data_IF_331204433721
#
_entry.id   IF_331204433721
#
_cell.length_a   1.000
_cell.length_b   1.000
_cell.length_c   1.000
_cell.angle_alpha   90.00
_cell.angle_beta   90.00
_cell.angle_gamma   90.00
#
_symmetry.space_group_name_H-M   'P 1'
#
loop_
_entity.id
_entity.type
_entity.pdbx_description
1 polymer ?
#
# COMPACT_ATOMS: atom_id res chain seq x y z
N UNK A 1 -47.62 -18.76 51.30
CA UNK A 1 -47.45 -19.46 50.16
C UNK A 1 -47.48 -18.40 48.85
N UNK A 2 -47.90 -17.49 48.84
CA UNK A 2 -48.29 -16.91 47.61
C UNK A 2 -47.37 -15.55 47.84
N UNK A 3 -46.50 -15.47 48.08
CA UNK A 3 -45.76 -14.25 48.10
C UNK A 3 -44.75 -14.24 47.42
N UNK A 4 -43.78 -15.75 47.42
CA UNK A 4 -43.17 -16.84 46.97
C UNK A 4 -42.86 -16.64 45.24
N UNK A 5 -44.48 -17.19 44.96
CA UNK A 5 -44.62 -17.08 43.64
C UNK A 5 -44.86 -15.29 42.94
N UNK A 6 -45.63 -14.50 43.52
CA UNK A 6 -44.71 -13.41 42.75
C UNK A 6 -43.66 -12.58 42.64
N UNK A 7 -43.12 -13.07 43.57
CA UNK A 7 -41.49 -12.26 43.46
C UNK A 7 -41.14 -13.34 42.33
N UNK A 8 -41.19 -14.45 41.85
CA UNK A 8 -40.60 -15.27 41.10
C UNK A 8 -41.29 -15.03 39.41
N UNK A 9 -42.18 -14.39 39.56
CA UNK A 9 -42.80 -14.15 38.02
C UNK A 9 -42.63 -13.10 37.49
N UNK A 10 -42.29 -12.02 38.90
CA UNK A 10 -42.21 -10.63 38.61
C UNK A 10 -40.75 -10.52 38.00
N UNK A 11 -39.55 -11.24 38.35
CA UNK A 11 -38.14 -11.50 38.01
C UNK A 11 -38.47 -12.21 36.38
N UNK A 12 -39.24 -13.19 36.27
CA UNK A 12 -39.11 -13.37 34.92
C UNK A 12 -39.24 -13.14 34.02
N UNK A 13 -40.83 -12.03 34.08
CA UNK A 13 -40.60 -10.76 33.61
C UNK A 13 -39.78 -9.96 33.04
N UNK A 14 -39.03 -9.03 33.89
CA UNK A 14 -38.46 -8.51 34.07
C UNK A 14 -36.98 -8.87 33.29
N UNK A 15 -36.60 -9.88 33.33
CA UNK A 15 -35.58 -11.15 32.49
C UNK A 15 -36.42 -11.12 30.89
N UNK A 16 -37.26 -11.39 30.60
CA UNK A 16 -37.80 -11.46 29.73
C UNK A 16 -37.65 -10.47 28.72
N UNK A 17 -38.10 -9.06 29.98
CA UNK A 17 -38.55 -7.63 28.99
C UNK A 17 -37.13 -7.34 28.44
N UNK A 18 -36.14 -7.84 29.72
CA UNK A 18 -34.72 -7.15 29.32
C UNK A 18 -34.20 -7.90 27.80
N UNK A 19 -34.24 -9.07 28.12
CA UNK A 19 -33.68 -9.94 26.78
C UNK A 19 -34.44 -9.43 25.91
N UNK A 20 -35.62 -9.39 25.16
CA UNK A 20 -36.06 -8.64 24.17
C UNK A 20 -35.57 -7.26 23.69
N UNK A 21 -34.98 -6.48 24.59
CA UNK A 21 -34.35 -5.77 24.49
C UNK A 21 -33.05 -5.54 24.16
N UNK A 22 -32.39 -6.79 24.52
CA UNK A 22 -31.54 -7.41 23.79
C UNK A 22 -31.44 -7.21 22.14
N UNK A 23 -32.35 -8.02 21.46
CA UNK A 23 -32.49 -8.19 20.37
C UNK A 23 -32.93 -7.27 19.28
N UNK A 24 -33.30 -6.15 20.11
CA UNK A 24 -34.03 -5.23 19.05
C UNK A 24 -32.43 -3.60 19.61
N UNK A 25 -31.76 -3.81 19.92
CA UNK A 25 -30.30 -2.93 19.77
C UNK A 25 -30.21 -3.66 18.21
N UNK A 26 -29.73 -2.70 16.82
CA UNK A 26 -29.50 -2.91 15.88
C UNK A 26 -27.85 -3.70 16.74
N UNK A 27 -27.49 -4.92 16.21
CA UNK A 27 -26.02 -5.16 16.15
C UNK A 27 -25.11 -4.40 15.14
N UNK A 28 -24.35 -3.04 15.36
CA UNK A 28 -24.46 -2.38 14.50
C UNK A 28 -23.17 -3.22 13.47
N UNK A 29 -23.26 -3.25 12.22
CA UNK A 29 -22.71 -3.44 10.96
C UNK A 29 -21.03 -3.63 11.57
N UNK A 30 -20.53 -4.91 11.85
CA UNK A 30 -19.25 -4.54 11.85
C UNK A 30 -18.42 -4.04 10.31
N UNK A 31 -18.07 -2.67 10.40
CA UNK A 31 -17.57 -2.39 9.10
C UNK A 31 -16.11 -2.25 9.50
N UNK A 32 -15.34 -3.03 9.27
CA UNK A 32 -14.13 -2.96 9.44
C UNK A 32 -13.22 -1.21 8.92
N UNK A 33 -12.98 -0.72 10.11
CA UNK A 33 -12.34 0.45 9.78
C UNK A 33 -10.84 0.07 9.04
N UNK A 34 -10.68 0.10 8.33
CA UNK A 34 -9.67 0.15 6.91
C UNK A 34 -9.73 1.70 7.32
N UNK A 35 -8.89 2.41 7.60
CA UNK A 35 -8.78 3.94 6.99
C UNK A 35 -8.71 3.89 5.62
N UNK A 36 -9.71 4.41 4.69
CA UNK A 36 -9.53 4.21 3.41
C UNK A 36 -8.01 4.58 2.92
N UNK A 37 -7.48 3.83 2.37
CA UNK A 37 -6.18 3.75 2.18
C UNK A 37 -6.36 4.22 0.35
N UNK A 38 -5.39 5.77 -0.11
CA UNK A 38 -5.74 6.19 -1.76
C UNK A 38 -4.57 5.03 -2.20
N UNK A 39 -5.34 4.23 -2.98
CA UNK A 39 -5.08 3.36 -4.03
C UNK A 39 -3.89 3.79 -4.99
N UNK A 40 -2.44 3.67 -4.87
CA UNK A 40 -1.69 4.24 -5.62
C UNK A 40 -1.16 3.30 -6.71
N UNK A 41 -2.23 3.88 -8.08
CA UNK A 41 -1.46 3.32 -9.56
C UNK A 41 -1.52 3.91 -10.42
N UNK A 42 -0.86 3.11 -11.43
CA UNK A 42 -0.65 3.68 -12.96
C UNK A 42 -1.78 2.88 -13.57
N UNK A 43 -1.90 2.69 -15.30
CA UNK A 43 -2.09 2.17 -16.12
C UNK A 43 -1.10 0.76 -16.90
N UNK A 44 0.39 0.56 -15.99
CA UNK A 44 1.00 -0.11 -15.85
C UNK A 44 1.96 -0.40 -15.27
N UNK A 45 3.27 -1.51 -14.44
CA UNK A 45 3.94 -1.04 -14.03
C UNK A 45 4.98 -0.16 -13.81
N UNK A 46 4.99 0.43 -14.73
CA UNK A 46 6.13 1.87 -15.10
C UNK A 46 5.23 2.95 -14.51
N UNK A 47 4.23 3.04 -14.99
CA UNK A 47 3.32 4.44 -14.48
C UNK A 47 3.20 3.97 -12.68
N UNK A 48 2.74 3.22 -12.28
CA UNK A 48 2.69 2.43 -10.94
C UNK A 48 3.70 2.62 -10.04
N UNK A 49 4.97 2.71 -10.71
CA UNK A 49 6.01 3.38 -10.41
C UNK A 49 6.36 4.84 -10.28
N UNK A 50 5.92 5.32 -10.94
CA UNK A 50 6.06 6.82 -11.03
C UNK A 50 5.08 7.43 -10.55
N UNK A 51 4.04 6.50 -10.47
CA UNK A 51 3.05 7.20 -9.20
C UNK A 51 3.21 6.78 -7.83
N UNK A 52 4.43 6.13 -7.39
CA UNK A 52 4.46 5.79 -5.87
C UNK A 52 5.82 6.71 -5.80
N UNK A 53 6.70 6.88 -7.02
CA UNK A 53 7.49 8.34 -7.03
C UNK A 53 6.97 9.57 -6.50
N UNK A 54 5.89 10.15 -7.20
CA UNK A 54 4.98 11.51 -6.56
C UNK A 54 4.17 11.48 -5.30
N UNK A 55 4.22 10.27 -4.62
CA UNK A 55 3.54 10.31 -3.68
C UNK A 55 4.75 10.34 -2.60
N UNK A 56 5.65 9.95 -2.49
CA UNK A 56 7.13 9.88 -1.51
C UNK A 56 7.55 10.87 -1.78
N UNK A 57 7.98 11.45 -2.88
CA UNK A 57 9.25 12.37 -3.45
C UNK A 57 8.81 13.46 -4.07
N UNK A 58 8.66 14.80 -3.69
CA UNK A 58 8.81 15.70 -4.69
C UNK A 58 9.88 16.20 -5.46
N UNK A 59 11.45 15.84 -5.21
CA UNK A 59 12.55 15.97 -5.41
C UNK A 59 13.16 14.45 -4.29
N UNK A 60 13.94 13.98 -5.47
CA UNK A 60 15.08 13.29 -5.08
C UNK A 60 16.62 12.69 -6.00
N UNK A 61 17.53 13.31 -5.04
CA UNK A 61 18.99 13.03 -5.29
C UNK A 61 19.42 12.10 -6.08
N UNK A 62 18.51 10.85 -5.61
CA UNK A 62 19.07 9.65 -6.24
C UNK A 62 18.04 9.00 -6.64
N UNK A 63 18.29 8.10 -7.42
CA UNK A 63 17.28 7.27 -8.35
C UNK A 63 17.49 5.89 -8.39
N UNK A 64 16.74 4.94 -8.07
CA UNK A 64 17.04 3.42 -8.26
C UNK A 64 16.82 3.13 -9.30
N UNK A 65 16.65 2.37 -10.55
CA UNK A 65 16.11 1.95 -11.51
C UNK A 65 16.88 -0.06 -11.78
N UNK A 66 15.87 -0.49 -12.22
CA UNK A 66 15.47 -2.34 -12.05
C UNK A 66 14.63 -1.95 -13.46
N UNK A 67 15.36 -3.36 -13.53
CA UNK A 67 14.49 -3.98 -14.73
C UNK A 67 12.95 -4.10 -14.80
N UNK A 68 12.59 -4.31 -15.27
CA UNK A 68 10.57 -4.36 -14.86
C UNK A 68 10.17 -5.76 -15.15
N UNK A 69 10.42 -6.47 -16.31
CA UNK A 69 10.50 -8.01 -16.40
C UNK A 69 10.81 -8.99 -16.14
N UNK A 70 11.69 -8.54 -15.02
CA UNK A 70 12.71 -9.63 -13.58
C UNK A 70 13.13 -8.94 -12.67
N UNK A 71 11.60 -9.20 -11.49
CA UNK A 71 11.66 -8.48 -10.45
C UNK A 71 12.60 -8.84 -9.16
N UNK A 72 13.78 -9.68 -8.86
CA UNK A 72 14.12 -10.00 -8.18
C UNK A 72 15.47 -8.75 -7.89
N UNK A 73 15.91 -8.11 -8.80
CA UNK A 73 16.69 -7.22 -8.22
C UNK A 73 16.16 -5.98 -7.82
N UNK A 74 14.72 -5.49 -8.47
CA UNK A 74 13.86 -4.68 -7.68
C UNK A 74 13.69 -4.95 -6.00
N UNK A 75 13.72 -6.08 -5.70
CA UNK A 75 12.94 -6.53 -5.15
C UNK A 75 14.45 -6.39 -3.61
N UNK A 76 15.59 -7.21 -3.96
CA UNK A 76 16.31 -7.16 -3.35
C UNK A 76 17.04 -5.56 -3.08
N UNK A 77 16.92 -4.83 -3.38
CA UNK A 77 16.97 -3.39 -3.97
C UNK A 77 16.38 -2.30 -2.61
N UNK A 78 14.93 -3.09 -2.41
CA UNK A 78 14.63 -1.99 -1.15
C UNK A 78 15.10 -1.72 0.14
N UNK A 79 15.85 -2.04 0.60
CA UNK A 79 17.13 -1.48 1.54
C UNK A 79 17.76 -0.63 1.06
N UNK A 80 18.63 -0.68 -0.27
CA UNK A 80 18.86 0.42 -1.08
C UNK A 80 18.64 1.67 -1.06
N UNK A 81 17.20 1.76 -1.80
CA UNK A 81 16.52 2.49 -1.84
C UNK A 81 15.88 3.13 -0.76
N UNK A 82 15.88 2.55 0.20
CA UNK A 82 15.19 2.95 1.63
C UNK A 82 16.76 3.71 1.83
N UNK A 83 17.77 3.43 2.33
CA UNK A 83 19.05 4.16 2.88
C UNK A 83 19.25 5.59 1.57
N UNK A 84 19.29 5.32 0.81
CA UNK A 84 19.51 6.85 0.08
C UNK A 84 17.89 7.51 -0.42
N UNK A 85 16.98 7.49 0.37
CA UNK A 85 15.81 7.86 0.21
C UNK A 85 15.14 8.58 -1.12
N UNK A 86 15.54 7.24 -2.10
CA UNK A 86 15.41 7.28 -3.25
C UNK A 86 13.87 6.56 -3.68
N UNK A 87 13.25 6.83 -4.51
CA UNK A 87 12.16 5.80 -5.32
C UNK A 87 12.82 4.95 -6.50
N UNK A 88 12.45 3.43 -6.41
CA UNK A 88 12.81 2.85 -7.58
C UNK A 88 12.01 3.15 -8.79
N UNK A 89 12.52 3.20 -9.82
CA UNK A 89 11.86 3.41 -11.08
C UNK A 89 12.12 2.06 -11.65
N UNK A 90 11.22 2.13 -13.21
CA UNK A 90 11.21 0.37 -13.58
C UNK A 90 11.59 0.59 -15.09
N UNK A 91 12.41 -0.20 -15.82
CA UNK A 91 13.04 -0.29 -17.07
C UNK A 91 13.18 -1.41 -18.11
N UNK A 92 13.15 -1.47 -19.34
CA UNK A 92 13.30 -2.40 -19.66
C UNK A 92 14.97 -2.71 -19.95
N UNK A 93 15.43 -3.87 -20.83
CA UNK A 93 17.11 -4.21 -20.94
C UNK A 93 17.11 -3.79 -21.50
N UNK A 94 16.64 -3.40 -22.91
CA UNK A 94 17.31 -2.76 -24.23
C UNK A 94 16.48 -1.38 -24.71
N UNK A 95 16.62 -0.59 -23.46
CA UNK A 95 15.77 0.24 -23.29
C UNK A 95 15.32 1.50 -21.95
N UNK A 96 15.40 2.24 -22.17
CA UNK A 96 15.25 3.26 -20.71
C UNK A 96 13.81 4.23 -21.27
N UNK A 97 12.62 3.65 -20.63
CA UNK A 97 11.56 3.55 -20.61
C UNK A 97 11.25 5.71 -19.64
N UNK A 98 10.71 5.68 -21.08
CA UNK A 98 10.24 7.21 -21.14
C UNK A 98 9.73 7.52 -19.80
N UNK A 99 8.62 7.10 -19.36
CA UNK A 99 8.29 7.17 -17.90
C UNK A 99 9.10 7.37 -16.71
N UNK A 100 10.28 6.02 -16.86
CA UNK A 100 11.29 6.82 -15.92
C UNK A 100 12.61 7.98 -15.98
N UNK A 101 12.46 7.81 -17.12
CA UNK A 101 13.53 9.00 -17.89
C UNK A 101 12.63 10.53 -17.74
N UNK A 102 11.35 10.95 -17.89
CA UNK A 102 10.88 11.77 -17.59
C UNK A 102 10.66 11.75 -15.73
N UNK A 103 10.72 10.35 -15.36
CA UNK A 103 10.17 11.05 -13.61
C UNK A 103 11.49 11.28 -13.16
N UNK A 104 12.97 11.00 -13.13
CA UNK A 104 14.18 11.05 -13.31
C UNK A 104 14.36 12.60 -13.37
N UNK A 105 14.17 13.19 -14.31
CA UNK A 105 13.97 14.72 -14.84
C UNK A 105 13.28 15.47 -13.50
N UNK A 106 11.86 15.43 -13.77
CA UNK A 106 11.20 15.88 -12.35
C UNK A 106 11.51 15.72 -11.15
N UNK A 107 12.37 14.92 -10.63
CA UNK A 107 12.91 14.59 -9.17
C UNK A 107 14.44 15.43 -9.40
N UNK A 108 14.70 15.55 -10.78
CA UNK A 108 16.10 16.74 -10.69
C UNK A 108 17.20 15.84 -10.24
N UNK A 109 17.29 14.29 -10.34
CA UNK A 109 17.90 13.39 -9.54
C UNK A 109 19.32 13.25 -10.21
N UNK A 110 20.50 13.41 -9.57
CA UNK A 110 22.16 13.98 -9.83
C UNK A 110 22.84 12.48 -9.84
N UNK A 111 22.17 11.36 -9.66
CA UNK A 111 22.81 10.02 -9.03
C UNK A 111 21.46 8.89 -9.03
N UNK A 112 21.54 8.33 -10.23
CA UNK A 112 21.22 7.00 -10.47
C UNK A 112 21.69 5.52 -10.02
N UNK A 113 21.25 4.88 -9.62
CA UNK A 113 21.78 3.54 -9.31
C UNK A 113 21.13 2.74 -9.57
N UNK A 114 21.82 1.40 -10.80
CA UNK A 114 21.42 0.68 -11.61
C UNK A 114 21.21 -0.40 -10.79
N UNK A 115 20.20 -1.50 -10.40
CA UNK A 115 20.19 -2.69 -9.80
C UNK A 115 20.45 -3.63 -11.09
N UNK A 116 21.24 -4.59 -11.15
CA UNK A 116 21.67 -5.86 -12.00
C UNK A 116 22.63 -5.33 -12.38
N UNK A 117 23.02 -6.05 -13.16
CA UNK A 117 24.55 -6.06 -14.31
C UNK A 117 23.95 -5.68 -15.80
N UNK A 118 24.85 -5.54 -16.84
CA UNK A 118 24.37 -5.22 -18.31
C UNK A 118 23.55 -6.02 -18.68
N UNK A 119 23.02 -7.21 -17.93
CA UNK A 119 22.14 -8.40 -18.91
C UNK A 119 21.09 -7.93 -18.05
N UNK A 120 20.85 -6.98 -17.06
CA UNK A 120 19.41 -6.48 -16.48
C UNK A 120 19.23 -5.58 -17.05
N UNK A 121 20.24 -4.40 -17.31
CA UNK A 121 20.21 -2.90 -18.07
C UNK A 121 21.40 -2.87 -19.13
N UNK A 122 21.16 -2.96 -20.30
CA UNK A 122 22.36 -2.63 -21.27
C UNK A 122 22.94 -1.29 -20.96
N UNK A 123 24.10 -1.76 -21.11
CA UNK A 123 24.85 0.14 -21.25
C UNK A 123 24.41 0.76 -21.94
N UNK A 124 24.64 0.77 -23.48
CA UNK A 124 23.69 1.29 -23.83
C UNK A 124 22.75 2.73 -23.76
N UNK A 125 22.07 1.66 -22.75
CA UNK A 125 20.90 2.89 -22.26
C UNK A 125 20.85 3.29 -20.72
N UNK A 126 22.55 3.39 -20.24
CA UNK A 126 22.53 3.81 -18.73
C UNK A 126 23.21 5.04 -18.90
#
# INVERSE_FOLDING_TARGET
MKLKSRVTISIFALVFVASVFIFLIPWGSVVAQGEGGQRIFGSDRFLTAVEVSKTGWQQAETVVLARADEYADALAGAPLAYKYNAPILLTLKDSLNKSARDEITRLKATRVIILGGSQAVSDSYV
#
